data_IF_195583755784
#
_entry.id   IF_195583755784
#
_cell.length_a   1.000
_cell.length_b   1.000
_cell.length_c   1.000
_cell.angle_alpha   90.00
_cell.angle_beta   90.00
_cell.angle_gamma   90.00
#
_symmetry.space_group_name_H-M   'P 1'
#
loop_
_entity.id
_entity.type
_entity.pdbx_description
1 polymer ?
#
# COMPACT_ATOMS: atom_id res chain seq x y z
N UNK A 1 -16.34 11.06 -29.98
CA UNK A 1 -17.13 10.61 -28.85
C UNK A 1 -16.42 9.71 -28.15
N UNK A 2 -16.08 8.80 -28.64
CA UNK A 2 -14.98 7.26 -27.71
C UNK A 2 -14.02 7.84 -27.47
N UNK A 3 -13.47 8.59 -28.56
CA UNK A 3 -11.79 8.51 -28.72
C UNK A 3 -11.16 10.11 -27.89
N UNK A 4 -12.54 10.82 -27.60
CA UNK A 4 -11.96 12.15 -26.34
C UNK A 4 -12.22 11.00 -25.34
N UNK A 5 -13.37 10.57 -24.82
CA UNK A 5 -13.06 9.73 -23.50
C UNK A 5 -12.24 8.94 -23.28
N UNK A 6 -11.63 8.30 -24.42
CA UNK A 6 -10.65 7.67 -24.26
C UNK A 6 -8.57 7.93 -24.02
N UNK A 7 -9.18 9.66 -24.61
CA UNK A 7 -8.07 10.43 -24.45
C UNK A 7 -7.93 11.13 -22.72
N UNK A 8 -9.28 11.35 -22.62
CA UNK A 8 -9.49 12.20 -21.35
C UNK A 8 -9.26 10.76 -20.27
N UNK A 9 -9.15 9.56 -20.12
CA UNK A 9 -9.24 8.73 -19.32
C UNK A 9 -7.33 8.51 -18.90
N UNK A 10 -6.62 8.12 -20.25
CA UNK A 10 -5.20 8.21 -20.67
C UNK A 10 -4.78 9.35 -19.31
N UNK A 11 -5.00 10.57 -19.47
CA UNK A 11 -4.50 11.93 -19.05
C UNK A 11 -5.07 12.10 -17.67
N UNK A 12 -6.08 11.19 -16.86
CA UNK A 12 -6.36 10.80 -15.23
C UNK A 12 -5.91 10.38 -14.21
N UNK A 13 -4.89 9.10 -15.24
CA UNK A 13 -4.77 8.15 -14.62
C UNK A 13 -3.35 8.89 -13.28
N UNK A 14 -3.97 8.70 -12.35
CA UNK A 14 -3.10 8.99 -11.37
C UNK A 14 -2.03 8.21 -11.09
N UNK A 15 -0.87 9.30 -11.34
CA UNK A 15 0.59 8.90 -11.40
C UNK A 15 1.05 9.27 -10.01
N UNK A 16 0.27 9.03 -8.71
CA UNK A 16 0.54 9.33 -7.31
C UNK A 16 0.85 7.67 -7.22
N UNK A 17 2.36 8.39 -6.20
CA UNK A 17 2.89 7.41 -5.42
C UNK A 17 2.31 6.71 -4.53
N UNK A 18 1.39 6.21 -4.44
CA UNK A 18 0.77 5.58 -3.77
C UNK A 18 1.16 4.46 -3.29
N UNK A 19 1.50 5.24 -1.64
CA UNK A 19 1.88 4.21 -0.43
C UNK A 19 2.97 4.97 0.25
N UNK A 20 3.09 6.29 0.23
CA UNK A 20 3.71 7.13 0.56
C UNK A 20 3.30 7.89 2.17
N UNK A 21 3.37 8.28 3.35
CA UNK A 21 2.28 9.15 3.98
C UNK A 21 3.01 10.60 4.14
N UNK A 22 2.09 11.38 3.37
CA UNK A 22 2.04 12.65 2.56
C UNK A 22 2.06 13.91 3.79
N UNK A 23 3.10 14.96 4.12
CA UNK A 23 2.53 15.70 4.92
C UNK A 23 2.45 15.06 6.53
N UNK A 24 2.78 13.85 6.34
CA UNK A 24 3.22 13.22 8.43
C UNK A 24 4.07 13.48 9.26
N UNK A 25 4.31 13.32 9.91
CA UNK A 25 5.36 13.02 11.17
C UNK A 25 5.63 12.03 11.78
N UNK A 26 7.11 11.73 12.28
CA UNK A 26 7.61 10.71 13.03
C UNK A 26 6.51 10.09 13.98
N UNK A 27 5.89 9.00 14.34
CA UNK A 27 5.32 8.57 14.70
C UNK A 27 6.05 8.78 16.34
N UNK A 28 5.70 8.59 17.30
CA UNK A 28 6.54 8.13 18.83
C UNK A 28 6.50 6.61 18.79
N UNK A 29 7.60 6.70 19.46
CA UNK A 29 8.34 5.52 19.50
C UNK A 29 7.15 4.30 20.26
N UNK A 30 6.60 3.18 19.61
CA UNK A 30 5.67 2.21 20.36
C UNK A 30 4.19 2.84 20.24
N UNK A 31 3.99 3.79 19.78
CA UNK A 31 2.41 4.20 20.07
C UNK A 31 1.24 3.25 18.86
N UNK A 32 1.69 2.98 18.15
CA UNK A 32 0.77 2.05 17.26
C UNK A 32 1.42 0.40 17.18
N UNK A 33 1.10 -0.24 18.47
CA UNK A 33 1.39 -1.34 18.69
C UNK A 33 1.30 -2.08 17.47
N UNK A 34 0.17 -2.24 17.19
CA UNK A 34 -0.82 -3.23 16.26
C UNK A 34 0.28 -3.09 14.79
N UNK A 35 1.10 -1.78 14.17
CA UNK A 35 1.50 -1.54 13.00
C UNK A 35 2.57 -3.12 13.15
N UNK A 36 2.06 -3.75 11.75
CA UNK A 36 3.37 -4.46 11.58
C UNK A 36 4.09 -4.34 10.10
N UNK A 37 4.95 -4.41 9.51
CA UNK A 37 5.92 -4.79 8.17
C UNK A 37 6.37 -5.67 7.88
N UNK A 38 5.57 -5.82 6.75
CA UNK A 38 5.68 -7.12 5.73
C UNK A 38 6.66 -7.00 5.08
N UNK A 39 7.46 -8.18 5.31
CA UNK A 39 8.57 -8.27 3.93
C UNK A 39 8.42 -9.52 3.38
N UNK A 40 8.53 -9.99 2.21
CA UNK A 40 8.11 -11.37 1.28
C UNK A 40 8.29 -11.55 0.12
N UNK A 41 8.30 -12.23 -0.32
CA UNK A 41 8.89 -12.72 -2.10
C UNK A 41 7.93 -13.06 -2.54
N UNK A 42 7.35 -12.55 -3.91
CA UNK A 42 6.27 -13.09 -5.16
C UNK A 42 7.43 -13.39 -5.99
N UNK A 43 7.50 -14.48 -6.58
CA UNK A 43 7.88 -15.02 -8.17
C UNK A 43 9.65 -14.40 -7.76
N UNK A 44 10.45 -14.72 -7.02
CA UNK A 44 11.73 -13.76 -6.34
C UNK A 44 12.01 -12.54 -6.43
N UNK A 45 10.93 -11.48 -6.50
CA UNK A 45 11.28 -10.41 -5.90
C UNK A 45 10.88 -9.99 -5.00
N UNK A 46 11.63 -9.17 -4.19
CA UNK A 46 10.87 -8.60 -2.99
C UNK A 46 9.67 -7.78 -3.13
N UNK A 47 9.21 -8.26 -2.38
CA UNK A 47 8.00 -6.82 -1.94
C UNK A 47 7.76 -6.78 -0.43
N UNK A 48 7.04 -5.55 -0.19
CA UNK A 48 7.01 -4.46 1.24
C UNK A 48 5.31 -4.24 1.47
N UNK A 49 4.87 -4.11 2.01
CA UNK A 49 3.73 -3.51 2.61
C UNK A 49 3.95 -3.53 4.06
N UNK A 50 2.28 -2.82 4.15
CA UNK A 50 1.89 -2.24 5.70
C UNK A 50 1.17 -3.58 6.14
N UNK A 51 0.60 -3.90 7.38
CA UNK A 51 0.08 -4.60 7.85
C UNK A 51 -0.55 -4.28 9.46
N UNK A 52 -1.92 -5.09 10.28
CA UNK A 52 -2.15 -4.75 11.31
C UNK A 52 -2.15 -5.56 12.21
N UNK A 53 -1.36 -5.84 12.99
CA UNK A 53 -1.60 -7.65 13.88
C UNK A 53 -2.89 -6.97 14.96
N UNK A 54 -4.03 -8.37 14.55
CA UNK A 54 -5.43 -7.92 14.62
C UNK A 54 -6.10 -8.98 15.87
N UNK A 55 -4.96 -10.36 16.03
CA UNK A 55 -5.24 -11.17 16.81
C UNK A 55 -3.41 -11.52 17.06
N UNK A 56 -3.06 -12.31 18.26
CA UNK A 56 -1.93 -12.60 18.89
C UNK A 56 -0.91 -13.41 17.79
N UNK A 57 -2.07 -14.02 16.49
CA UNK A 57 -1.19 -15.05 15.59
C UNK A 57 -1.08 -14.52 13.95
N UNK A 58 -2.40 -13.55 13.94
CA UNK A 58 -3.20 -12.83 12.96
C UNK A 58 -2.83 -11.52 12.47
N UNK A 59 -1.90 -11.44 10.99
CA UNK A 59 -1.92 -9.94 10.24
C UNK A 59 -2.32 -9.70 9.36
N UNK A 60 -3.98 -8.67 10.10
CA UNK A 60 -4.42 -8.18 7.86
C UNK A 60 -3.23 -7.29 7.41
N UNK A 61 -3.65 -7.20 5.98
CA UNK A 61 -3.32 -6.45 5.54
C UNK A 61 -4.10 -6.31 3.96
N UNK A 62 -3.44 -5.34 3.46
CA UNK A 62 -4.28 -5.49 1.94
C UNK A 62 -3.88 -6.71 0.31
N UNK A 63 -5.01 -7.01 0.20
CA UNK A 63 -5.31 -8.12 -0.84
C UNK A 63 -4.24 -8.13 -1.88
N UNK A 64 -3.99 -7.22 -2.44
CA UNK A 64 -3.22 -7.18 -3.61
C UNK A 64 -1.56 -6.55 -3.26
N UNK A 65 -1.47 -6.77 -1.92
CA UNK A 65 0.21 -6.96 -1.54
C UNK A 65 0.74 -8.53 -1.98
N UNK A 66 -0.01 -9.40 -2.02
CA UNK A 66 0.36 -10.87 -2.51
C UNK A 66 -0.24 -11.27 -4.19
N UNK A 67 -0.46 -10.39 -4.69
CA UNK A 67 -0.86 -10.33 -5.88
C UNK A 67 -2.71 -10.63 -6.46
#
# INVERSE_FOLDING_TARGET
MVLFLLLVALLLSPTGEAGKIIGGHEAKPHSRPYMAFLRFQISGKPHICGGFLVREDFVLTAAHCLG
#
